data_IF_803834329005
#
_entry.id   IF_803834329005
#
_cell.length_a   1.000
_cell.length_b   1.000
_cell.length_c   1.000
_cell.angle_alpha   90.00
_cell.angle_beta   90.00
_cell.angle_gamma   90.00
#
_symmetry.space_group_name_H-M   'P 1'
#
loop_
_entity.id
_entity.type
_entity.pdbx_description
1 polymer ?
#
# COMPACT_ATOMS: atom_id res chain seq x y z
N UNK A 1 -30.63 32.60 -55.14
CA UNK A 1 -29.53 32.48 -54.19
C UNK A 1 -30.20 31.76 -53.20
N UNK A 2 -30.22 30.91 -52.50
CA UNK A 2 -30.36 29.74 -51.52
C UNK A 2 -29.70 29.86 -50.77
N UNK A 3 -29.62 30.15 -49.21
CA UNK A 3 -28.49 30.09 -48.09
C UNK A 3 -27.91 29.33 -47.60
N UNK A 4 -26.73 28.94 -47.37
CA UNK A 4 -25.72 27.79 -47.33
C UNK A 4 -26.11 27.29 -45.45
N UNK A 5 -27.10 26.78 -45.35
CA UNK A 5 -27.29 25.85 -43.97
C UNK A 5 -26.08 25.18 -43.67
N UNK A 6 -25.00 25.23 -42.52
CA UNK A 6 -23.65 24.22 -42.27
C UNK A 6 -24.65 23.70 -40.78
N UNK A 7 -25.08 22.44 -41.25
CA UNK A 7 -25.38 21.49 -40.23
C UNK A 7 -23.91 21.40 -38.73
N UNK A 8 -23.58 22.20 -37.66
CA UNK A 8 -22.66 22.09 -36.73
C UNK A 8 -22.80 20.71 -36.43
N UNK A 9 -21.37 20.09 -36.95
CA UNK A 9 -22.06 18.12 -36.42
C UNK A 9 -21.58 17.98 -35.04
N UNK A 10 -22.93 17.34 -34.51
CA UNK A 10 -22.76 17.05 -32.88
C UNK A 10 -21.00 16.34 -32.23
N UNK A 11 -20.83 16.87 -31.56
CA UNK A 11 -19.94 16.31 -30.79
C UNK A 11 -20.36 15.83 -29.57
N UNK A 12 -20.77 14.53 -29.75
CA UNK A 12 -21.03 13.30 -28.86
C UNK A 12 -20.02 12.21 -28.89
N UNK A 13 -19.22 12.22 -27.50
CA UNK A 13 -18.31 11.11 -27.41
C UNK A 13 -17.10 11.92 -26.75
N UNK A 14 -16.40 11.38 -25.87
CA UNK A 14 -16.87 10.13 -25.10
C UNK A 14 -16.63 10.14 -23.36
N UNK A 15 -17.83 10.27 -22.58
CA UNK A 15 -17.77 10.12 -21.10
C UNK A 15 -17.98 8.52 -21.21
N UNK A 16 -16.71 7.67 -21.58
CA UNK A 16 -17.26 6.11 -21.29
C UNK A 16 -16.17 6.19 -19.71
N UNK A 17 -17.13 6.59 -18.59
CA UNK A 17 -16.39 5.85 -17.42
C UNK A 17 -16.96 4.72 -17.58
N UNK A 18 -16.04 3.90 -18.42
CA UNK A 18 -16.59 2.70 -18.17
C UNK A 18 -15.40 2.07 -17.03
N UNK A 19 -16.04 1.07 -15.82
CA UNK A 19 -15.58 0.30 -15.26
C UNK A 19 -14.43 0.13 -15.27
N UNK A 20 -13.50 0.74 -14.70
CA UNK A 20 -11.83 0.36 -15.02
C UNK A 20 -11.73 -0.60 -13.68
N UNK A 21 -10.95 -1.62 -14.10
CA UNK A 21 -10.19 -2.24 -12.93
C UNK A 21 -9.30 -2.09 -12.33
N UNK A 22 -8.96 -1.98 -11.21
CA UNK A 22 -8.34 -1.03 -10.02
C UNK A 22 -6.83 -0.95 -10.53
N UNK A 23 -7.00 0.37 -11.14
CA UNK A 23 -5.61 1.22 -11.52
C UNK A 23 -4.62 0.99 -10.94
N UNK A 24 -3.02 0.57 -12.00
CA UNK A 24 -2.15 0.71 -11.09
C UNK A 24 -1.81 2.39 -10.34
N UNK A 25 -1.29 2.19 -9.52
CA UNK A 25 -0.93 3.29 -8.89
C UNK A 25 0.13 4.66 -10.26
N UNK A 26 -0.60 5.99 -10.66
CA UNK A 26 -0.20 6.67 -11.21
C UNK A 26 1.73 7.03 -10.81
N UNK A 27 2.32 6.96 -11.42
CA UNK A 27 3.66 7.66 -11.15
C UNK A 27 3.93 8.72 -10.96
N UNK A 28 5.19 8.75 -9.69
CA UNK A 28 5.35 10.09 -9.61
C UNK A 28 5.49 11.43 -10.68
N UNK A 29 6.39 10.95 -11.29
CA UNK A 29 6.59 11.93 -11.95
C UNK A 29 5.20 12.73 -12.82
N UNK A 30 4.23 11.89 -13.26
CA UNK A 30 2.93 12.66 -13.51
C UNK A 30 2.18 12.94 -12.41
N UNK A 31 2.00 12.68 -11.23
CA UNK A 31 1.71 13.48 -9.56
C UNK A 31 2.62 14.70 -9.58
N UNK A 32 3.52 14.87 -10.17
CA UNK A 32 4.29 15.77 -9.62
C UNK A 32 4.03 17.17 -10.66
N UNK A 33 3.89 16.25 -11.90
CA UNK A 33 3.61 17.40 -13.05
C UNK A 33 1.99 18.14 -12.89
N UNK A 34 1.21 17.18 -12.28
CA UNK A 34 -0.12 17.39 -12.13
C UNK A 34 0.12 18.68 -11.02
N UNK A 35 0.42 18.53 -10.05
CA UNK A 35 1.21 19.78 -8.75
C UNK A 35 1.65 21.00 -9.67
N UNK A 36 2.91 20.86 -10.10
CA UNK A 36 3.36 21.86 -11.10
C UNK A 36 2.27 22.73 -11.60
N UNK A 37 1.86 22.06 -12.39
CA UNK A 37 0.79 22.91 -13.63
C UNK A 37 -0.71 22.99 -12.34
N UNK A 38 -0.86 22.93 -11.07
CA UNK A 38 -1.75 23.05 -9.93
C UNK A 38 -1.23 24.43 -9.51
N UNK A 39 0.19 24.41 -9.18
CA UNK A 39 0.88 25.79 -8.86
C UNK A 39 1.12 26.70 -10.06
N UNK A 40 0.66 26.48 -11.23
CA UNK A 40 0.60 27.51 -12.41
C UNK A 40 -1.12 28.38 -12.52
N UNK A 41 -1.72 28.01 -11.37
CA UNK A 41 -2.98 28.49 -11.01
C UNK A 41 -3.88 27.27 -12.26
N UNK A 42 -3.55 26.42 -13.26
CA UNK A 42 -4.73 25.57 -14.30
C UNK A 42 -5.70 24.95 -13.27
N UNK A 43 -6.58 25.60 -14.18
CA UNK A 43 -7.89 24.48 -13.64
C UNK A 43 -7.81 22.96 -13.70
N UNK A 44 -8.38 22.21 -12.86
CA UNK A 44 -8.35 20.93 -12.78
C UNK A 44 -8.96 19.98 -14.27
N UNK A 45 -9.98 20.86 -14.61
CA UNK A 45 -10.31 20.05 -15.98
C UNK A 45 -9.28 20.50 -17.24
N UNK A 46 -8.73 21.40 -17.11
CA UNK A 46 -7.52 21.28 -18.19
C UNK A 46 -6.47 20.91 -17.88
N UNK A 47 -5.98 20.39 -17.07
CA UNK A 47 -5.00 19.47 -16.43
C UNK A 47 -5.52 18.28 -16.31
N UNK A 48 -6.86 17.77 -16.15
CA UNK A 48 -6.93 16.20 -16.37
C UNK A 48 -6.90 15.99 -18.29
N UNK A 49 -7.36 17.39 -18.90
CA UNK A 49 -7.36 16.78 -20.57
C UNK A 49 -5.61 16.59 -20.79
N UNK A 50 -4.68 18.02 -20.34
CA UNK A 50 -3.59 17.74 -21.04
C UNK A 50 -2.95 16.34 -20.59
N UNK A 51 -3.44 15.79 -19.61
CA UNK A 51 -2.47 14.55 -18.81
C UNK A 51 -3.14 13.50 -18.97
N UNK A 52 -4.35 13.14 -19.70
CA UNK A 52 -5.00 12.15 -19.71
C UNK A 52 -5.63 11.66 -18.47
N UNK A 53 -5.72 12.44 -17.55
CA UNK A 53 -6.20 11.55 -15.86
C UNK A 53 -7.74 12.07 -15.77
N UNK A 54 -8.23 11.30 -15.29
CA UNK A 54 -9.57 12.06 -15.20
C UNK A 54 -9.56 12.83 -13.76
N UNK A 55 -10.61 13.97 -14.07
CA UNK A 55 -10.60 15.18 -12.98
C UNK A 55 -10.89 14.51 -11.70
N UNK A 56 -11.34 13.48 -11.14
CA UNK A 56 -11.61 13.10 -9.67
C UNK A 56 -10.07 13.15 -8.81
N UNK A 57 -9.26 11.91 -9.91
CA UNK A 57 -7.84 11.96 -9.42
C UNK A 57 -6.85 12.94 -9.18
N UNK A 58 -7.26 14.26 -10.30
CA UNK A 58 -6.29 14.85 -10.38
C UNK A 58 -6.43 16.17 -9.12
N UNK A 59 -8.24 16.17 -8.56
CA UNK A 59 -9.09 16.63 -7.33
C UNK A 59 -7.93 15.63 -6.00
N UNK A 60 -8.11 14.73 -5.74
CA UNK A 60 -7.51 14.14 -5.00
C UNK A 60 -6.04 14.09 -4.88
N UNK A 61 -5.34 14.21 -5.87
CA UNK A 61 -4.14 14.19 -5.69
C UNK A 61 -3.58 16.05 -5.25
N UNK A 62 -4.10 16.84 -6.10
CA UNK A 62 -4.27 18.26 -5.09
C UNK A 62 -4.71 18.26 -3.77
N UNK A 63 -5.68 17.39 -3.39
CA UNK A 63 -5.85 17.31 -1.71
C UNK A 63 -5.16 17.18 -1.47
N UNK A 64 -4.58 15.47 -1.29
CA UNK A 64 -3.57 14.92 -0.95
C UNK A 64 -2.42 16.10 -0.05
N UNK A 65 -1.51 16.65 -1.34
CA UNK A 65 -0.48 17.67 -1.62
C UNK A 65 -0.92 18.29 -0.71
N UNK A 66 -2.16 19.05 -0.53
CA UNK A 66 -2.61 20.14 0.71
C UNK A 66 -2.03 19.74 1.99
N UNK A 67 -2.67 18.70 1.90
CA UNK A 67 -3.01 18.02 3.39
C UNK A 67 -1.34 17.47 3.96
N UNK A 68 -0.75 16.70 3.20
CA UNK A 68 0.28 15.84 4.20
C UNK A 68 1.87 16.76 3.02
N UNK A 69 1.98 17.72 2.28
CA UNK A 69 2.69 18.29 1.09
C UNK A 69 4.10 17.32 0.64
N UNK A 70 3.11 16.00 0.52
CA UNK A 70 4.05 15.46 -0.45
C UNK A 70 3.28 14.76 -1.78
N UNK A 71 3.98 14.85 -2.19
CA UNK A 71 3.77 13.80 -4.04
C UNK A 71 3.82 12.49 -3.80
N UNK A 72 4.96 11.86 -3.38
CA UNK A 72 4.98 10.60 -2.92
C UNK A 72 3.44 9.95 -2.23
N UNK A 73 3.48 8.11 -2.39
CA UNK A 73 1.98 7.54 -2.10
C UNK A 73 3.18 7.57 -0.28
N UNK A 74 2.37 7.73 0.32
CA UNK A 74 2.53 7.36 2.15
C UNK A 74 2.78 5.80 1.63
N UNK A 75 3.09 4.63 2.33
CA UNK A 75 3.05 3.31 2.58
C UNK A 75 2.05 3.15 3.71
N UNK A 76 1.33 2.26 2.88
CA UNK A 76 0.03 1.42 3.33
C UNK A 76 0.23 1.25 4.77
N UNK A 77 -0.98 1.36 5.48
CA UNK A 77 -0.99 0.65 6.92
C UNK A 77 -0.41 -0.71 7.05
N UNK A 78 -0.65 -1.68 5.94
CA UNK A 78 -0.37 -3.11 5.82
C UNK A 78 -1.39 -3.23 7.11
N UNK A 79 -0.84 -5.03 6.79
CA UNK A 79 -1.60 -5.66 7.85
C UNK A 79 -0.80 -5.37 9.04
N UNK A 80 -1.30 -5.27 10.40
CA UNK A 80 -0.69 -5.53 11.65
C UNK A 80 -0.17 -6.71 11.93
N UNK A 81 0.61 -7.12 12.37
CA UNK A 81 0.96 -8.06 13.38
C UNK A 81 0.01 -8.74 14.54
N UNK A 82 0.16 -9.93 14.87
CA UNK A 82 -1.18 -10.74 15.95
C UNK A 82 0.03 -10.36 17.36
N UNK A 83 1.18 -10.74 17.17
CA UNK A 83 1.79 -10.19 18.59
C UNK A 83 2.21 -8.76 18.28
N UNK A 84 2.54 -8.65 19.49
CA UNK A 84 3.31 -6.96 20.57
C UNK A 84 4.55 -7.12 20.49
N UNK A 85 5.07 -6.07 20.23
CA UNK A 85 6.65 -5.87 20.49
C UNK A 85 7.21 -6.65 21.70
N UNK A 86 6.27 -6.56 22.89
CA UNK A 86 6.49 -7.00 23.77
C UNK A 86 6.75 -8.58 23.89
N UNK A 87 5.65 -8.87 23.20
CA UNK A 87 5.41 -10.57 23.42
C UNK A 87 7.18 -11.08 22.19
N UNK A 88 6.64 -10.75 21.71
CA UNK A 88 8.33 -11.02 20.52
C UNK A 88 9.17 -11.15 21.01
N UNK A 89 9.88 -9.52 21.74
CA UNK A 89 10.96 -9.77 22.78
C UNK A 89 10.67 -11.00 23.77
N UNK A 90 10.10 -11.53 24.24
CA UNK A 90 9.71 -12.66 25.23
C UNK A 90 9.75 -13.79 24.48
N UNK A 91 9.84 -14.02 23.23
CA UNK A 91 9.74 -15.25 22.66
C UNK A 91 11.62 -14.82 22.55
N UNK A 92 12.22 -14.10 21.74
CA UNK A 92 13.60 -13.74 21.87
C UNK A 92 14.22 -14.20 22.89
N UNK A 93 14.12 -13.75 24.40
CA UNK A 93 15.15 -14.31 25.38
C UNK A 93 14.70 -15.64 25.59
N UNK A 94 13.47 -16.48 25.40
CA UNK A 94 13.05 -17.66 25.71
C UNK A 94 13.90 -18.58 24.72
N UNK A 95 14.10 -18.35 23.45
CA UNK A 95 14.87 -18.99 22.07
C UNK A 95 16.19 -18.76 22.73
N UNK A 96 16.57 -17.49 23.10
CA UNK A 96 18.46 -17.10 23.46
C UNK A 96 18.52 -18.09 24.95
N UNK A 97 17.43 -18.09 26.18
CA UNK A 97 18.25 -18.67 27.22
C UNK A 97 18.45 -20.11 26.91
N UNK A 98 17.59 -20.88 26.01
CA UNK A 98 17.72 -22.24 25.58
C UNK A 98 16.59 -22.81 24.55
N UNK A 99 18.05 -22.66 23.73
CA UNK A 99 17.93 -22.74 22.24
C UNK A 99 17.02 -24.28 21.52
N UNK A 100 17.19 -25.22 22.62
CA UNK A 100 16.00 -26.23 22.50
C UNK A 100 14.40 -25.88 22.56
N UNK A 101 13.78 -25.21 23.15
CA UNK A 101 12.62 -24.92 23.46
C UNK A 101 11.99 -25.16 22.33
N UNK A 102 11.11 -26.33 22.29
CA UNK A 102 9.73 -25.99 21.16
C UNK A 102 9.24 -24.76 20.97
N UNK A 103 8.67 -24.76 20.07
CA UNK A 103 7.68 -23.06 19.21
C UNK A 103 6.34 -23.82 20.62
N UNK A 104 5.68 -25.02 20.21
CA UNK A 104 4.60 -25.09 20.86
C UNK A 104 4.44 -25.11 23.07
N UNK A 105 5.45 -24.75 23.25
CA UNK A 105 5.67 -24.75 24.86
C UNK A 105 5.77 -23.19 24.44
N UNK A 106 6.37 -22.45 23.75
CA UNK A 106 6.52 -20.78 23.77
C UNK A 106 5.35 -20.36 23.19
N UNK A 107 4.18 -21.65 22.67
CA UNK A 107 2.77 -21.04 22.05
C UNK A 107 1.73 -21.34 23.41
N UNK A 108 2.30 -22.16 24.18
CA UNK A 108 1.49 -22.25 25.33
C UNK A 108 1.63 -21.31 26.64
N UNK A 109 3.21 -21.07 26.73
CA UNK A 109 3.37 -19.75 27.97
C UNK A 109 2.66 -18.42 27.21
N UNK A 110 2.70 -18.07 25.68
CA UNK A 110 2.11 -16.92 25.47
C UNK A 110 0.40 -17.22 25.77
N UNK A 111 -0.33 -18.05 25.23
CA UNK A 111 -1.53 -18.35 25.89
C UNK A 111 -1.82 -18.05 27.13
N UNK A 112 -0.90 -19.08 28.04
CA UNK A 112 -0.97 -18.39 29.43
C UNK A 112 -0.85 -16.54 29.86
N UNK A 113 -0.04 -16.33 28.84
CA UNK A 113 0.18 -14.70 28.97
C UNK A 113 -1.13 -13.86 28.69
N UNK A 114 -2.17 -14.84 28.14
CA UNK A 114 -3.64 -14.20 27.65
C UNK A 114 -3.56 -13.51 26.15
N UNK A 115 -2.25 -14.31 25.23
CA UNK A 115 -2.23 -13.98 24.11
C UNK A 115 -2.15 -15.54 23.01
N UNK A 116 -3.53 -15.25 22.55
CA UNK A 116 -4.21 -16.58 22.02
C UNK A 116 -3.36 -16.60 20.72
N UNK A 117 -2.28 -17.36 20.14
CA UNK A 117 -1.79 -17.70 19.15
C UNK A 117 -1.45 -19.00 18.55
N UNK A 118 -1.62 -19.42 17.06
CA UNK A 118 -0.78 -20.66 16.39
C UNK A 118 -0.08 -20.98 16.87
N UNK A 119 0.80 -22.07 16.73
CA UNK A 119 2.44 -22.53 16.90
C UNK A 119 2.91 -21.94 15.41
N UNK A 120 1.86 -21.90 14.21
CA UNK A 120 2.42 -21.27 13.06
C UNK A 120 3.07 -19.95 13.32
N UNK A 121 2.56 -19.23 14.02
CA UNK A 121 2.91 -17.74 14.16
C UNK A 121 3.66 -17.39 15.05
N UNK A 122 3.76 -18.38 15.70
CA UNK A 122 5.43 -17.96 16.82
C UNK A 122 6.44 -18.82 15.97
N UNK A 123 6.28 -20.04 15.06
CA UNK A 123 7.54 -20.16 14.02
C UNK A 123 7.86 -19.35 12.97
N UNK A 124 6.70 -18.63 12.44
CA UNK A 124 6.99 -17.08 11.45
C UNK A 124 7.20 -16.01 12.16
N UNK A 125 7.67 -15.88 13.41
CA UNK A 125 8.15 -14.44 14.43
C UNK A 125 9.33 -15.23 14.59
N UNK A 126 9.51 -15.86 14.69
CA UNK A 126 11.17 -16.37 15.41
C UNK A 126 11.84 -16.85 13.96
N UNK A 127 11.80 -17.04 12.70
CA UNK A 127 12.09 -17.04 11.31
C UNK A 127 12.51 -15.32 10.64
N UNK A 128 11.61 -14.48 11.39
CA UNK A 128 11.50 -13.55 10.88
C UNK A 128 12.73 -12.71 11.71
N UNK A 129 13.05 -13.73 13.37
CA UNK A 129 14.06 -12.79 14.01
C UNK A 129 15.37 -13.36 13.77
N UNK A 130 15.40 -14.57 12.89
CA UNK A 130 16.68 -15.32 12.69
C UNK A 130 16.54 -16.28 13.66
N UNK A 131 16.00 -17.17 13.92
CA UNK A 131 16.12 -17.71 14.65
C UNK A 131 15.31 -18.92 13.63
N UNK A 132 16.26 -19.79 13.36
CA UNK A 132 15.82 -20.89 12.38
C UNK A 132 15.53 -22.54 12.97
N UNK A 133 15.31 -23.88 12.66
CA UNK A 133 15.11 -24.88 12.66
C UNK A 133 16.70 -25.16 12.43
N UNK A 134 16.88 -26.23 13.26
CA UNK A 134 18.17 -26.57 13.06
C UNK A 134 18.38 -27.69 12.02
N UNK A 135 19.67 -27.29 11.93
CA UNK A 135 19.75 -28.20 10.24
C UNK A 135 20.66 -29.51 10.21
N UNK A 136 20.70 -30.91 10.12
CA UNK A 136 21.95 -31.57 10.05
C UNK A 136 23.03 -31.35 9.44
N UNK A 137 23.91 -31.63 9.83
CA UNK A 137 25.48 -31.02 9.05
C UNK A 137 25.11 -32.15 8.00
N UNK A 138 25.78 -32.03 6.73
CA UNK A 138 26.18 -32.98 5.68
C UNK A 138 27.38 -33.60 5.96
N UNK A 139 27.40 -35.03 5.86
CA UNK A 139 28.70 -35.65 5.89
C UNK A 139 29.86 -34.78 4.76
N UNK A 140 31.12 -35.16 5.49
CA UNK A 140 32.41 -34.19 4.83
C UNK A 140 32.61 -35.35 3.63
#
# INVERSE_FOLDING_TARGET
LPVSSTPGATNQGLHQFRNMPKSKELSKKLREEIIALHKQGKGYKKIAKALNVPRNTVGTIVRKFKVEGTVATLPGRGRKRKLSAAATRFLRRQVVKNPRVTAKHLQQDLVAAGTEVLVCTVRRILNTEGFHARTPRRTP
#
